data_IF_054086455344
#
_entry.id   IF_054086455344
#
_cell.length_a   1.000
_cell.length_b   1.000
_cell.length_c   1.000
_cell.angle_alpha   90.00
_cell.angle_beta   90.00
_cell.angle_gamma   90.00
#
_symmetry.space_group_name_H-M   'P 1'
#
loop_
_entity.id
_entity.type
_entity.pdbx_description
1 polymer ?
#
# COMPACT_ATOMS: atom_id res chain seq x y z
N UNK A 1 5.58 17.60 -11.45
CA UNK A 1 5.92 16.26 -10.84
C UNK A 1 7.21 16.07 -11.18
N UNK A 2 8.09 15.72 -9.44
CA UNK A 2 9.41 15.45 -9.63
C UNK A 2 9.65 14.32 -8.37
N UNK A 3 10.69 13.86 -8.75
CA UNK A 3 11.35 12.69 -7.74
C UNK A 3 11.66 12.59 -6.43
N UNK A 4 12.14 13.94 -6.67
CA UNK A 4 12.85 15.15 -5.60
C UNK A 4 11.54 15.41 -4.24
N UNK A 5 10.58 15.83 -5.04
CA UNK A 5 9.21 16.40 -3.98
C UNK A 5 8.65 15.02 -3.56
N UNK A 6 8.62 14.30 -4.40
CA UNK A 6 8.04 12.94 -3.79
C UNK A 6 8.96 12.04 -2.53
N UNK A 7 10.08 11.86 -3.15
CA UNK A 7 11.27 12.02 -1.66
C UNK A 7 11.05 12.53 -0.52
N UNK A 8 10.78 14.00 -0.52
CA UNK A 8 10.49 14.95 0.80
C UNK A 8 9.16 14.27 1.31
N UNK A 9 8.43 14.17 0.84
CA UNK A 9 6.92 13.36 0.91
C UNK A 9 7.37 12.66 1.89
N UNK A 10 8.01 11.51 0.78
CA UNK A 10 8.23 10.47 1.92
C UNK A 10 9.54 9.97 3.33
N UNK A 11 9.41 11.54 3.63
CA UNK A 11 10.68 11.82 4.48
C UNK A 11 12.21 11.81 3.97
N UNK A 12 12.78 11.58 2.64
CA UNK A 12 14.02 11.45 2.53
C UNK A 12 14.55 12.55 1.50
N UNK A 13 15.94 12.77 2.07
CA UNK A 13 16.30 14.30 1.34
C UNK A 13 16.71 13.33 0.00
N UNK A 14 16.41 14.29 -1.44
CA UNK A 14 17.02 13.69 -2.46
C UNK A 14 18.39 13.87 -2.78
N UNK A 15 19.07 14.72 -2.45
CA UNK A 15 20.59 14.55 -2.27
C UNK A 15 21.21 13.25 -1.95
N UNK A 16 20.80 12.28 -0.92
CA UNK A 16 21.09 11.11 -0.28
C UNK A 16 20.59 9.90 -0.87
N UNK A 17 19.80 10.17 -1.97
CA UNK A 17 19.26 8.71 -2.77
C UNK A 17 20.07 7.80 -3.63
N UNK A 18 20.97 7.07 -3.39
CA UNK A 18 22.13 7.00 -4.48
C UNK A 18 21.53 6.34 -5.78
N UNK A 19 22.18 5.79 -7.03
CA UNK A 19 21.63 5.06 -8.20
C UNK A 19 21.08 3.80 -7.58
N UNK A 20 20.45 3.74 -8.63
CA UNK A 20 19.17 2.09 -8.52
C UNK A 20 19.83 0.88 -8.25
N UNK A 21 19.47 0.14 -6.74
CA UNK A 21 19.96 -0.88 -6.20
C UNK A 21 18.94 -1.52 -5.10
N UNK A 22 19.74 -2.45 -4.34
CA UNK A 22 18.35 -3.20 -3.49
C UNK A 22 18.52 -2.47 -1.94
N UNK A 23 19.52 -1.69 -2.01
CA UNK A 23 19.89 -1.27 -0.44
C UNK A 23 18.69 -0.03 -0.68
N UNK A 24 18.93 0.95 -1.95
CA UNK A 24 18.18 2.28 -1.73
C UNK A 24 16.59 1.89 -2.18
N UNK A 25 16.04 0.74 -3.09
CA UNK A 25 15.07 0.45 -3.29
C UNK A 25 14.42 -0.29 -1.65
N UNK A 26 14.95 -0.76 -0.84
CA UNK A 26 14.64 -0.99 0.32
C UNK A 26 14.33 0.63 1.45
N UNK A 27 15.05 1.39 1.14
CA UNK A 27 14.94 2.48 1.96
C UNK A 27 13.90 3.49 1.17
N UNK A 28 13.59 3.59 -0.02
CA UNK A 28 12.57 3.92 -0.45
C UNK A 28 10.93 3.14 -0.25
N UNK A 29 10.98 2.06 -0.21
CA UNK A 29 9.86 1.49 0.36
C UNK A 29 9.45 1.27 1.32
N UNK A 30 10.21 1.16 2.33
CA UNK A 30 10.33 1.28 3.82
C UNK A 30 9.56 2.92 4.09
N UNK A 31 10.26 4.10 3.83
CA UNK A 31 9.68 5.50 3.65
C UNK A 31 8.47 5.96 3.59
N UNK A 32 8.15 5.29 2.09
CA UNK A 32 7.12 5.39 1.97
C UNK A 32 5.73 4.68 2.73
N UNK A 33 5.66 3.35 3.30
CA UNK A 33 5.09 2.74 3.61
C UNK A 33 4.90 3.33 5.30
N UNK A 34 5.55 4.10 5.59
CA UNK A 34 5.82 4.95 7.49
C UNK A 34 4.86 6.24 6.75
N UNK A 35 5.48 7.05 5.50
CA UNK A 35 4.77 8.32 5.53
C UNK A 35 3.40 8.95 5.16
N UNK A 36 2.98 7.86 3.80
CA UNK A 36 1.90 7.82 2.83
C UNK A 36 1.28 6.81 3.66
N UNK A 37 -0.35 7.33 3.91
CA UNK A 37 -0.91 6.34 4.80
C UNK A 37 -1.85 5.46 3.71
N UNK A 38 -1.89 4.42 3.94
CA UNK A 38 -3.29 4.12 3.08
C UNK A 38 -4.78 4.42 3.80
N UNK A 39 -5.30 4.95 2.36
CA UNK A 39 -6.87 5.46 3.00
C UNK A 39 -7.97 5.17 1.68
N UNK A 40 -9.10 4.79 1.69
CA UNK A 40 -9.99 4.97 1.01
C UNK A 40 -11.11 6.06 1.55
N UNK A 41 -10.60 6.68 1.93
CA UNK A 41 -11.67 8.52 2.62
C UNK A 41 -11.91 8.59 1.29
N UNK A 42 -11.31 9.00 -0.01
CA UNK A 42 -11.62 9.16 -1.23
C UNK A 42 -12.75 8.54 -2.11
N UNK A 43 -12.72 7.44 -1.03
CA UNK A 43 -14.24 6.77 -2.06
C UNK A 43 -15.46 7.17 -1.00
N UNK A 44 -14.85 6.35 0.02
CA UNK A 44 -16.55 6.78 1.67
C UNK A 44 -16.50 8.47 1.77
N UNK A 45 -15.66 9.19 1.36
CA UNK A 45 -15.72 10.41 2.21
C UNK A 45 -16.07 10.60 3.53
N UNK A 46 -16.23 11.60 4.15
CA UNK A 46 -15.71 11.91 5.90
C UNK A 46 -16.74 11.25 6.30
N UNK A 47 -16.64 10.41 7.74
CA UNK A 47 -17.36 9.31 8.28
C UNK A 47 -18.40 10.38 9.22
N UNK A 48 -17.90 11.59 9.92
CA UNK A 48 -18.44 12.50 10.66
C UNK A 48 -18.41 13.73 9.88
N UNK A 49 -18.24 13.81 8.77
CA UNK A 49 -19.01 15.25 8.19
C UNK A 49 -20.02 14.85 6.77
N UNK A 50 -20.09 16.35 6.15
CA UNK A 50 -20.82 16.34 5.23
C UNK A 50 -20.21 16.01 3.79
N UNK A 51 -19.19 15.68 3.67
CA UNK A 51 -17.83 15.90 2.92
C UNK A 51 -18.05 14.20 1.95
N UNK A 52 -18.93 14.79 0.38
CA UNK A 52 -18.55 13.01 -0.01
C UNK A 52 -17.43 12.49 -0.39
N UNK A 53 -17.37 10.99 -0.82
CA UNK A 53 -15.98 10.81 -1.94
C UNK A 53 -15.80 11.31 -3.04
N UNK A 54 -14.70 11.98 -3.61
CA UNK A 54 -14.52 12.37 -4.56
C UNK A 54 -14.29 11.61 -6.00
N UNK A 55 -14.27 10.26 -5.45
CA UNK A 55 -13.62 9.14 -6.02
C UNK A 55 -12.31 9.00 -6.28
N UNK A 56 -11.94 8.00 -6.59
CA UNK A 56 -10.40 7.55 -7.51
C UNK A 56 -10.19 7.90 -9.11
N UNK A 57 -8.84 8.28 -9.36
CA UNK A 57 -8.74 8.19 -10.33
C UNK A 57 -7.43 8.09 -10.63
N UNK A 58 -6.71 7.08 -11.36
CA UNK A 58 -5.72 6.70 -12.05
C UNK A 58 -4.54 7.21 -12.82
N UNK A 59 -4.97 8.43 -12.74
CA UNK A 59 -4.10 9.35 -13.88
C UNK A 59 -2.95 10.09 -12.73
N UNK A 60 -1.33 9.77 -13.20
CA UNK A 60 -0.76 9.98 -12.31
C UNK A 60 -0.22 11.20 -11.90
N UNK A 61 -1.16 12.39 -12.91
CA UNK A 61 -0.61 13.71 -12.21
C UNK A 61 -1.54 14.15 -11.26
N UNK A 62 -2.65 13.49 -11.17
CA UNK A 62 -3.46 13.47 -10.15
C UNK A 62 -2.94 12.88 -9.05
N UNK A 63 -2.81 11.41 -9.49
CA UNK A 63 -2.52 11.00 -7.78
C UNK A 63 -1.08 11.70 -7.35
N UNK A 64 0.13 12.28 -8.07
CA UNK A 64 0.49 13.20 -7.66
C UNK A 64 0.39 14.90 -6.49
N UNK A 65 -0.75 15.14 -7.63
CA UNK A 65 -1.44 16.23 -6.47
C UNK A 65 -2.14 16.01 -5.36
N UNK A 66 -2.70 14.67 -5.30
CA UNK A 66 -2.92 14.20 -4.15
C UNK A 66 -2.32 13.63 -3.32
N UNK A 67 -1.62 12.51 -3.64
CA UNK A 67 -0.53 12.12 -2.48
C UNK A 67 0.98 13.10 -1.86
N UNK A 68 0.96 13.63 -2.79
CA UNK A 68 2.69 14.60 -2.72
C UNK A 68 2.09 15.69 -2.40
N UNK A 69 1.35 16.50 -3.17
CA UNK A 69 1.49 18.10 -2.80
C UNK A 69 0.29 18.13 -1.83
N UNK A 70 -0.81 17.55 -1.93
CA UNK A 70 -1.73 17.77 -0.72
C UNK A 70 -1.76 16.55 0.52
N UNK A 71 -0.76 15.63 0.27
CA UNK A 71 -0.30 15.02 1.51
C UNK A 71 -0.92 14.00 1.80
N UNK A 72 -2.17 13.65 1.16
CA UNK A 72 -3.00 12.65 1.55
C UNK A 72 -2.41 10.87 0.93
N UNK A 73 -3.07 10.28 1.73
CA UNK A 73 -3.10 8.94 1.54
C UNK A 73 -3.74 8.47 0.07
N UNK A 74 -3.66 6.53 -0.01
CA UNK A 74 -4.80 6.48 -0.64
C UNK A 74 -4.41 5.07 -1.08
N UNK A 75 -5.56 4.02 -1.93
CA UNK A 75 -5.64 2.71 -1.54
C UNK A 75 -4.41 2.14 -2.72
N UNK A 76 -4.64 0.82 -3.05
CA UNK A 76 -3.98 -0.09 -3.55
C UNK A 76 -3.03 0.38 -5.03
N UNK A 77 -4.29 0.73 -5.66
CA UNK A 77 -3.52 1.41 -7.20
C UNK A 77 -2.98 2.68 -7.64
N UNK A 78 -3.58 3.91 -6.25
CA UNK A 78 -3.23 4.92 -6.36
C UNK A 78 -1.48 4.96 -5.75
N UNK A 79 -1.22 4.30 -4.47
CA UNK A 79 -0.17 4.06 -3.73
C UNK A 79 0.82 3.15 -4.98
N UNK A 80 0.74 1.93 -5.07
CA UNK A 80 1.40 1.16 -6.14
C UNK A 80 1.61 2.30 -7.56
N UNK A 81 0.19 2.37 -8.00
CA UNK A 81 0.65 3.37 -9.35
C UNK A 81 1.53 4.68 -9.44
N UNK A 82 1.70 5.16 -8.31
CA UNK A 82 2.68 6.42 -8.15
C UNK A 82 3.90 5.48 -7.54
N UNK A 83 4.36 5.48 -6.73
CA UNK A 83 5.38 4.76 -6.65
C UNK A 83 6.06 3.97 -7.69
N UNK A 84 5.40 3.58 -8.31
CA UNK A 84 5.87 2.41 -9.89
C UNK A 84 6.38 3.99 -10.53
N UNK A 85 5.80 5.13 -10.80
CA UNK A 85 6.11 6.47 -11.47
C UNK A 85 7.39 6.74 -11.20
N UNK A 86 7.52 7.03 -9.65
CA UNK A 86 9.08 7.44 -8.88
C UNK A 86 10.04 6.52 -9.15
N UNK A 87 9.55 5.14 -8.82
CA UNK A 87 11.24 4.15 -9.44
C UNK A 87 11.42 4.35 -10.85
N UNK A 88 10.65 4.61 -11.88
CA UNK A 88 10.69 4.87 -13.01
C UNK A 88 11.45 5.93 -13.51
N UNK A 89 11.46 6.85 -12.68
CA UNK A 89 12.02 8.14 -12.42
C UNK A 89 13.00 8.38 -11.80
N UNK A 90 13.54 7.37 -10.86
CA UNK A 90 13.93 7.24 -10.61
C UNK A 90 15.53 6.36 -11.19
N UNK A 91 15.24 5.65 -12.35
CA UNK A 91 16.58 4.86 -13.34
C UNK A 91 15.72 3.22 -13.01
N UNK A 92 15.03 3.09 -12.03
CA UNK A 92 14.35 1.48 -12.24
C UNK A 92 13.84 0.78 -12.87
N UNK A 93 14.55 -0.61 -13.90
CA UNK A 93 13.40 -0.84 -14.75
C UNK A 93 12.56 -1.62 -13.76
N UNK A 94 11.04 -1.63 -14.30
CA UNK A 94 10.08 -1.49 -12.82
C UNK A 94 9.01 -1.87 -13.79
N UNK A 95 7.99 -2.93 -13.97
CA UNK A 95 6.89 -3.74 -14.34
C UNK A 95 5.76 -3.34 -13.29
N UNK A 96 4.41 -3.23 -14.21
CA UNK A 96 3.13 -3.20 -13.21
C UNK A 96 2.83 -4.53 -13.53
N UNK A 97 2.55 -5.62 -12.54
CA UNK A 97 1.60 -6.75 -12.52
C UNK A 97 0.20 -6.69 -11.54
N UNK A 98 -0.51 -7.33 -12.25
CA UNK A 98 -1.99 -7.44 -11.82
C UNK A 98 -2.12 -8.79 -10.78
N UNK A 99 -2.31 -8.40 -9.38
CA UNK A 99 -2.51 -9.13 -8.57
C UNK A 99 -4.07 -9.56 -8.10
N UNK A 100 -4.27 -10.75 -7.31
CA UNK A 100 -5.64 -11.46 -6.72
C UNK A 100 -5.20 -11.55 -5.12
N UNK A 101 -5.92 -10.44 -4.26
CA UNK A 101 -6.17 -10.87 -3.18
C UNK A 101 -6.50 -12.51 -2.60
N UNK A 102 -5.58 -13.07 -1.58
CA UNK A 102 -6.05 -14.29 -1.27
C UNK A 102 -7.25 -13.56 0.44
N UNK A 103 -8.11 -14.11 0.12
CA UNK A 103 -9.84 -13.94 1.13
C UNK A 103 -9.94 -15.70 1.63
N UNK A 104 -10.94 -15.06 2.77
CA UNK A 104 -11.24 -16.54 3.38
C UNK A 104 -11.63 -17.62 2.23
N UNK A 105 -12.13 -17.01 1.23
CA UNK A 105 -12.95 -17.79 0.13
C UNK A 105 -12.12 -18.59 -1.06
N UNK A 106 -10.42 -18.54 -0.81
CA UNK A 106 -9.56 -18.53 -1.57
C UNK A 106 -8.80 -17.01 -2.57
N UNK A 107 -8.64 -17.54 -3.90
CA UNK A 107 -7.84 -16.32 -4.35
C UNK A 107 -9.07 -15.64 -4.87
N UNK A 108 -9.31 -14.45 -4.96
CA UNK A 108 -10.39 -13.21 -5.11
C UNK A 108 -10.45 -12.98 -6.95
N UNK A 109 -11.63 -12.64 -7.24
CA UNK A 109 -11.50 -12.36 -8.62
C UNK A 109 -12.30 -11.47 -9.24
N UNK A 110 -12.19 -10.11 -9.98
CA UNK A 110 -10.76 -10.18 -11.05
C UNK A 110 -9.79 -9.59 -9.98
N UNK A 111 -8.82 -9.93 -10.92
CA UNK A 111 -7.03 -8.56 -10.81
C UNK A 111 -7.58 -7.62 -9.82
N UNK A 112 -7.49 -7.90 -8.44
CA UNK A 112 -7.94 -6.34 -7.45
C UNK A 112 -6.55 -5.41 -6.83
N UNK A 113 -5.44 -6.28 -7.02
CA UNK A 113 -4.76 -5.38 -6.32
C UNK A 113 -3.20 -5.15 -7.21
N UNK A 114 -2.70 -3.88 -7.32
CA UNK A 114 -1.31 -4.32 -8.27
C UNK A 114 -0.63 -4.12 -7.41
N UNK A 115 0.67 -4.85 -7.73
CA UNK A 115 2.18 -4.44 -7.22
C UNK A 115 3.11 -4.01 -8.31
N UNK A 116 4.24 -4.30 -7.74
CA UNK A 116 5.36 -3.72 -8.96
C UNK A 116 6.53 -4.98 -8.73
N UNK A 117 7.45 -4.87 -9.95
CA UNK A 117 7.93 -6.37 -10.03
C UNK A 117 9.56 -5.39 -10.43
N UNK A 118 10.39 -5.41 -9.44
CA UNK A 118 11.42 -4.20 -10.13
C UNK A 118 12.91 -5.40 -10.61
N UNK A 119 13.55 -5.23 -11.90
CA UNK A 119 14.55 -5.88 -12.18
C UNK A 119 15.80 -5.38 -11.75
N UNK A 120 16.35 -5.56 -10.91
CA UNK A 120 18.09 -5.65 -10.99
C UNK A 120 18.76 -6.62 -11.17
N UNK A 121 20.10 -7.27 -10.84
CA UNK A 121 20.43 -8.47 -10.91
C UNK A 121 19.41 -9.44 -10.43
N UNK A 122 18.44 -9.16 -9.55
CA UNK A 122 17.43 -10.20 -8.99
C UNK A 122 16.08 -9.26 -9.31
N UNK A 123 15.36 -10.63 -9.71
CA UNK A 123 14.02 -9.75 -9.36
C UNK A 123 12.85 -9.49 -8.02
N UNK A 124 12.61 -8.12 -7.74
CA UNK A 124 12.11 -8.04 -6.58
C UNK A 124 10.10 -7.90 -6.83
N UNK A 125 9.51 -7.98 -6.07
CA UNK A 125 7.89 -7.57 -5.31
C UNK A 125 8.31 -6.74 -4.66
N UNK A 126 8.10 -5.34 -4.77
CA UNK A 126 7.40 -3.88 -4.19
C UNK A 126 6.43 -3.62 -4.36
N UNK A 127 5.71 -3.37 -3.39
CA UNK A 127 4.38 -3.26 -2.69
C UNK A 127 4.30 -2.06 -1.70
N UNK A 128 3.88 -1.01 -1.68
CA UNK A 128 4.01 0.10 -0.93
C UNK A 128 2.31 0.34 -0.71
N UNK A 129 1.64 -0.18 -1.55
CA UNK A 129 -0.16 -0.48 -1.24
C UNK A 129 -1.05 -1.25 -0.83
N UNK A 130 0.15 -2.65 -0.23
CA UNK A 130 -0.55 -3.34 0.55
C UNK A 130 -1.29 -2.84 1.66
N UNK A 131 -2.63 -3.15 2.45
CA UNK A 131 -3.22 -3.00 3.96
C UNK A 131 -2.55 -3.37 5.12
N UNK A 132 -3.15 -4.43 5.58
CA UNK A 132 -2.59 -4.97 6.56
C UNK A 132 -2.39 -6.24 6.67
N UNK A 133 -0.83 -7.12 6.57
CA UNK A 133 -0.15 -6.24 7.26
C UNK A 133 0.63 -5.46 5.70
N UNK A 134 1.49 -4.83 6.42
CA UNK A 134 1.84 -4.08 5.33
C UNK A 134 3.47 -4.43 5.23
N UNK A 135 3.72 -4.43 3.89
CA UNK A 135 4.83 -4.90 3.00
C UNK A 135 5.55 -3.44 3.06
N UNK A 136 6.80 -3.79 4.05
CA UNK A 136 7.64 -2.74 4.10
C UNK A 136 8.90 -2.82 3.35
N UNK A 137 9.20 -3.68 2.52
CA UNK A 137 10.60 -3.81 1.92
C UNK A 137 10.44 -4.50 1.11
N UNK A 138 11.19 -4.15 -0.39
CA UNK A 138 11.34 -5.36 -1.53
C UNK A 138 11.29 -6.96 -1.09
N UNK A 139 10.33 -7.83 -1.54
CA UNK A 139 11.02 -9.09 -1.20
C UNK A 139 11.08 -10.20 -2.45
N UNK A 140 12.41 -10.58 -2.19
CA UNK A 140 12.93 -10.98 -3.57
C UNK A 140 12.05 -12.12 -4.22
N UNK A 141 11.85 -12.76 -5.88
CA UNK A 141 11.61 -13.56 -6.40
C UNK A 141 11.97 -15.03 -6.56
N UNK A 142 13.17 -14.98 -5.63
CA UNK A 142 13.66 -16.69 -5.99
C UNK A 142 13.05 -17.03 -4.87
N UNK A 143 12.54 -17.13 -3.91
CA UNK A 143 12.27 -17.60 -2.93
C UNK A 143 12.68 -17.65 -1.39
N UNK A 144 13.68 -16.99 -1.47
CA UNK A 144 14.04 -16.67 0.05
C UNK A 144 12.96 -15.31 0.52
N UNK A 145 13.34 -15.83 1.87
CA UNK A 145 12.48 -15.06 2.99
C UNK A 145 13.45 -13.85 3.42
N UNK A 146 12.40 -12.82 3.41
CA UNK A 146 12.96 -11.69 4.32
C UNK A 146 11.87 -11.16 5.29
N UNK A 147 12.89 -10.98 6.65
CA UNK A 147 11.77 -9.98 8.01
C UNK A 147 12.17 -8.84 7.81
N UNK A 148 10.86 -7.88 8.12
CA UNK A 148 11.17 -6.76 8.31
C UNK A 148 11.31 -6.16 9.34
N UNK A 149 11.30 -5.00 10.38
CA UNK A 149 11.60 -4.22 10.96
C UNK A 149 10.57 -4.63 12.36
N UNK A 150 9.44 -5.22 12.08
CA UNK A 150 8.62 -5.25 12.73
C UNK A 150 7.72 -6.68 13.33
N UNK A 151 8.96 -7.50 12.59
CA UNK A 151 9.30 -9.13 12.75
C UNK A 151 8.02 -9.71 11.72
N UNK A 152 7.31 -9.41 10.67
CA UNK A 152 6.87 -9.91 9.59
C UNK A 152 7.55 -10.88 8.07
N UNK A 153 7.50 -11.81 8.22
CA UNK A 153 8.40 -12.43 7.38
C UNK A 153 7.23 -12.53 6.15
N UNK A 154 8.12 -12.22 4.82
CA UNK A 154 7.86 -12.28 3.77
C UNK A 154 8.75 -13.51 2.46
N UNK A 155 8.05 -13.98 1.63
CA UNK A 155 8.37 -14.63 0.77
C UNK A 155 7.36 -14.61 -0.13
N UNK A 156 7.93 -14.58 -1.74
CA UNK A 156 7.27 -14.61 -3.06
C UNK A 156 7.73 -16.59 -3.68
N UNK A 157 6.96 -17.28 -4.06
CA UNK A 157 7.05 -18.84 -4.10
C UNK A 157 6.33 -19.09 -5.23
N UNK A 158 6.84 -19.97 -6.18
CA UNK A 158 6.13 -20.53 -7.21
C UNK A 158 4.85 -20.96 -6.85
N UNK A 159 3.68 -20.72 -7.56
CA UNK A 159 2.51 -20.89 -7.48
C UNK A 159 1.65 -22.35 -7.96
N UNK A 160 0.86 -23.57 -7.20
CA UNK A 160 1.22 -24.83 -7.49
C UNK A 160 -0.24 -24.31 -8.48
N UNK A 161 -1.09 -23.23 -9.14
CA UNK A 161 -2.25 -22.96 -9.88
C UNK A 161 -1.58 -22.89 -11.38
N UNK A 162 -2.25 -23.26 -12.07
CA UNK A 162 -1.74 -23.57 -13.82
C UNK A 162 -1.92 -22.24 -14.37
N UNK A 163 -2.60 -20.59 -13.65
CA UNK A 163 -3.19 -19.61 -14.50
C UNK A 163 -2.39 -18.26 -13.68
N UNK A 164 -1.57 -18.59 -12.42
CA UNK A 164 -0.73 -17.66 -11.79
C UNK A 164 0.28 -18.21 -11.47
N UNK A 165 1.57 -17.32 -11.93
CA UNK A 165 3.06 -17.93 -11.69
C UNK A 165 3.81 -17.71 -10.36
N UNK A 166 3.55 -16.75 -9.46
CA UNK A 166 3.89 -16.71 -7.91
C UNK A 166 2.55 -16.55 -7.13
N UNK A 167 3.01 -16.78 -5.68
CA UNK A 167 2.29 -16.38 -4.89
C UNK A 167 3.35 -15.56 -3.86
N UNK A 168 2.83 -14.69 -3.66
CA UNK A 168 2.92 -13.91 -1.68
C UNK A 168 2.64 -14.08 -0.89
N UNK A 169 3.15 -14.55 0.18
CA UNK A 169 3.05 -15.24 1.48
C UNK A 169 3.76 -14.43 2.74
N UNK A 170 3.17 -14.55 4.33
CA UNK A 170 3.79 -14.15 5.01
C UNK A 170 3.41 -14.95 6.36
N UNK A 171 4.12 -14.65 7.31
CA UNK A 171 4.29 -14.79 8.45
C UNK A 171 4.71 -14.00 9.67
N UNK A 172 3.71 -14.11 11.14
CA UNK A 172 4.72 -13.38 11.76
C UNK A 172 6.28 -14.19 12.36
N UNK A 173 6.65 -13.43 13.57
CA UNK A 173 7.92 -14.24 13.88
C UNK A 173 6.93 -15.25 15.62
N UNK A 174 7.85 -16.04 15.03
CA UNK A 174 7.30 -17.36 15.64
C UNK A 174 6.20 -17.92 15.47
N UNK A 175 5.55 -18.10 14.10
CA UNK A 175 4.69 -18.39 13.60
C UNK A 175 5.51 -19.71 12.75
N UNK A 176 4.83 -20.66 12.57
CA UNK A 176 5.38 -21.69 11.51
C UNK A 176 4.61 -21.85 10.30
N UNK A 177 3.43 -21.39 10.08
CA UNK A 177 2.65 -22.11 9.02
C UNK A 177 2.74 -20.48 8.51
N UNK A 178 2.67 -20.12 6.92
CA UNK A 178 2.55 -18.99 5.65
C UNK A 178 1.42 -18.97 5.85
N UNK A 179 0.71 -17.56 5.45
CA UNK A 179 -0.72 -17.42 5.22
C UNK A 179 0.07 -16.53 3.70
N UNK A 180 -1.31 -17.42 2.38
CA UNK A 180 -0.83 -16.62 1.19
C UNK A 180 -1.54 -15.43 1.54
N UNK A 181 -1.17 -14.24 0.73
CA UNK A 181 -1.37 -12.91 0.66
C UNK A 181 -2.31 -12.66 -0.45
N UNK A 182 -1.26 -12.51 -1.89
CA UNK A 182 -2.14 -12.19 -3.03
C UNK A 182 -0.98 -13.55 -3.91
N UNK A 183 -1.76 -13.55 -4.83
CA UNK A 183 -0.80 -14.37 -6.26
C UNK A 183 -1.11 -13.70 -7.61
N UNK A 184 -0.20 -13.85 -8.35
CA UNK A 184 0.11 -12.40 -9.52
C UNK A 184 0.66 -13.37 -10.68
N UNK A 185 0.71 -12.99 -11.34
CA UNK A 185 2.23 -13.04 -12.77
C UNK A 185 2.58 -12.16 -13.41
N UNK A 186 3.74 -12.71 -13.67
CA UNK A 186 5.10 -11.03 -14.05
C UNK A 186 4.96 -10.32 -15.13
N UNK A 187 3.35 -10.94 -16.09
CA UNK A 187 3.26 -10.06 -17.33
C UNK A 187 2.70 -8.43 -17.32
N UNK A 188 3.63 -7.69 -17.52
CA UNK A 188 3.00 -6.48 -17.51
C UNK A 188 2.48 -5.59 -17.67
N UNK A 189 1.65 -5.01 -17.07
CA UNK A 189 0.49 -4.15 -17.30
C UNK A 189 0.74 -2.53 -17.25
N UNK A 190 -0.05 -2.07 -18.21
CA UNK A 190 -0.55 -0.76 -18.45
C UNK A 190 -1.10 -0.40 -17.28
N UNK A 191 -1.26 1.21 -17.01
CA UNK A 191 -1.80 1.95 -15.73
C UNK A 191 -3.47 0.97 -16.01
N UNK A 192 -3.93 1.61 -17.50
CA UNK A 192 -5.52 1.26 -17.28
C UNK A 192 -5.55 0.08 -17.64
N UNK A 193 -5.15 -1.22 -17.30
CA UNK A 193 -5.82 -2.32 -17.12
C UNK A 193 -6.31 -2.28 -15.76
N UNK A 194 -5.77 -1.39 -14.89
CA UNK A 194 -6.81 -1.54 -13.42
C UNK A 194 -7.83 -0.47 -13.54
N UNK A 195 -7.87 0.31 -14.68
CA UNK A 195 -9.54 1.26 -14.71
C UNK A 195 -10.48 0.75 -14.05
N UNK A 196 -11.06 -0.39 -14.64
CA UNK A 196 -12.04 -1.34 -14.66
C UNK A 196 -12.25 -1.80 -13.34
N UNK A 197 -11.09 -2.48 -12.61
CA UNK A 197 -11.29 -2.66 -11.17
C UNK A 197 -11.12 -1.68 -10.55
N UNK A 198 -10.54 -0.71 -10.62
CA UNK A 198 -10.63 0.41 -9.97
C UNK A 198 -11.99 1.15 -9.76
N UNK A 199 -12.59 0.81 -11.13
CA UNK A 199 -14.16 1.94 -10.98
C UNK A 199 -15.22 0.60 -10.44
N UNK A 200 -15.20 -1.08 -9.77
CA UNK A 200 -15.75 -1.81 -9.38
C UNK A 200 -15.81 -1.67 -7.72
N UNK A 201 -14.22 -1.41 -7.71
CA UNK A 201 -13.64 -1.21 -6.13
C UNK A 201 -14.28 -0.10 -5.35
N UNK A 202 -14.28 0.82 -5.90
CA UNK A 202 -14.85 2.37 -5.77
C UNK A 202 -16.22 2.26 -5.33
N UNK A 203 -17.19 1.77 -5.99
CA UNK A 203 -18.67 2.01 -6.66
C UNK A 203 -19.39 0.67 -6.19
N UNK A 204 -18.62 -0.47 -6.05
CA UNK A 204 -19.86 -1.61 -5.86
C UNK A 204 -20.51 -1.45 -4.63
N UNK A 205 -21.49 -2.29 -4.22
CA UNK A 205 -21.85 -2.35 -2.59
C UNK A 205 -21.25 -3.17 -1.78
N UNK A 206 -20.68 -3.85 -3.01
CA UNK A 206 -20.37 -5.67 -2.28
C UNK A 206 -18.79 -4.90 -2.02
N UNK A 207 -18.19 -4.39 -2.83
CA UNK A 207 -16.84 -3.46 -2.33
C UNK A 207 -16.93 -3.61 -0.75
N UNK A 208 -15.48 -4.49 -0.39
CA UNK A 208 -15.28 -3.77 1.19
C UNK A 208 -14.28 -2.20 1.24
N UNK A 209 -14.15 -1.91 -0.01
CA UNK A 209 -13.66 -0.22 0.22
C UNK A 209 -14.46 0.66 0.28
N UNK A 210 -16.34 -0.02 -0.27
CA UNK A 210 -17.65 1.44 -0.37
C UNK A 210 -18.07 0.77 0.85
N UNK A 211 -17.60 0.19 2.25
CA UNK A 211 -17.78 0.33 3.46
C UNK A 211 -17.77 1.67 4.91
N UNK A 212 -17.20 1.37 5.39
CA UNK A 212 -16.71 1.80 6.71
C UNK A 212 -14.81 2.68 5.98
N UNK A 213 -14.43 3.83 6.67
CA UNK A 213 -13.63 4.42 6.31
C UNK A 213 -12.60 3.03 7.00
N UNK A 214 -11.23 3.20 6.52
CA UNK A 214 -9.67 2.34 6.83
C UNK A 214 -8.44 3.04 6.48
N UNK A 215 -7.75 3.96 7.50
CA UNK A 215 -6.60 4.54 7.21
C UNK A 215 -5.86 3.84 8.10
N UNK A 216 -4.98 3.65 7.40
CA UNK A 216 -3.50 2.88 8.33
C UNK A 216 -2.09 3.22 7.42
N UNK A 217 -1.61 3.85 8.65
CA UNK A 217 0.20 4.31 7.88
C UNK A 217 1.25 3.20 9.17
N UNK A 218 2.19 2.62 8.86
CA UNK A 218 3.41 1.87 9.37
C UNK A 218 3.94 3.06 10.44
N UNK A 219 4.48 2.64 11.95
CA UNK A 219 4.91 3.00 12.99
C UNK A 219 6.88 2.79 12.82
N UNK A 220 7.46 3.24 13.68
CA UNK A 220 8.93 2.58 14.28
C UNK A 220 8.40 0.65 14.21
N UNK A 221 7.54 0.44 14.85
CA UNK A 221 7.41 -0.54 15.67
C UNK A 221 6.18 -1.44 15.58
N UNK A 222 5.58 -0.98 14.44
CA UNK A 222 4.01 -1.85 14.05
C UNK A 222 3.10 -1.10 13.05
N UNK A 223 2.36 -0.29 13.42
CA UNK A 223 1.17 0.31 12.40
C UNK A 223 0.16 0.50 13.81
N UNK A 224 -0.80 1.73 12.78
CA UNK A 224 -1.45 2.34 13.62
C UNK A 224 -3.13 2.07 12.23
N UNK A 225 -3.91 1.76 12.34
CA UNK A 225 -4.98 1.90 11.51
C UNK A 225 -6.24 2.75 12.37
N UNK A 226 -7.19 3.30 11.72
CA UNK A 226 -8.56 4.05 11.88
C UNK A 226 -9.68 3.84 11.33
N UNK A 227 -10.34 3.32 12.04
CA UNK A 227 -11.42 3.23 11.02
C UNK A 227 -13.33 4.61 11.74
N UNK A 228 -14.21 4.21 11.35
CA UNK A 228 -14.81 5.05 12.06
C UNK A 228 -15.02 5.17 13.48
N UNK A 229 -14.70 4.09 14.37
CA UNK A 229 -14.67 4.85 15.33
C UNK A 229 -13.83 4.01 16.61
N UNK A 230 -13.11 3.33 16.24
CA UNK A 230 -11.82 3.12 16.78
C UNK A 230 -10.35 2.94 16.12
N UNK A 231 -9.19 3.76 16.74
CA UNK A 231 -7.69 3.55 16.61
C UNK A 231 -7.51 2.06 17.13
N UNK A 232 -6.61 1.49 16.45
CA UNK A 232 -5.88 0.47 16.43
C UNK A 232 -4.04 0.34 16.52
N UNK A 233 -3.69 0.40 17.49
CA UNK A 233 -2.18 0.34 17.15
C UNK A 233 -1.57 -0.26 17.93
N UNK A 234 -0.84 -0.98 16.25
CA UNK A 234 0.14 -2.63 16.58
C UNK A 234 1.51 -1.83 17.26
N UNK A 235 2.27 -2.55 18.33
CA UNK A 235 3.45 -2.47 18.51
C UNK A 235 4.21 -4.09 18.81
N UNK A 236 4.99 -4.20 18.03
CA UNK A 236 5.67 -5.66 17.96
C UNK A 236 3.93 -6.65 18.06
N UNK A 237 4.00 -7.30 19.16
CA UNK A 237 3.35 -8.12 19.24
C UNK A 237 2.12 -7.89 19.92
N UNK A 238 1.83 -6.32 20.73
CA UNK A 238 1.25 -5.89 21.09
C UNK A 238 -0.16 -5.17 20.72
N UNK A 239 -1.30 -5.28 20.88
CA UNK A 239 -2.22 -4.83 19.95
C UNK A 239 -2.81 -3.84 21.46
N UNK A 240 -3.28 -2.38 21.02
CA UNK A 240 -3.78 -1.93 22.02
C UNK A 240 -4.86 -0.82 20.96
N UNK A 241 -6.13 -0.96 21.71
CA UNK A 241 -6.98 -0.18 20.43
C UNK A 241 -7.95 0.76 21.70
N UNK A 242 -8.76 1.68 20.99
CA UNK A 242 -9.12 2.84 21.88
C UNK A 242 -9.97 3.03 20.73
N UNK A 243 -11.29 3.85 21.63
CA UNK A 243 -12.70 4.02 21.05
C UNK A 243 -12.40 5.63 20.69
N UNK A 244 -12.40 5.90 19.43
CA UNK A 244 -12.35 7.12 18.86
C UNK A 244 -13.94 8.00 18.71
N UNK A 245 -14.55 8.89 20.07
CA UNK A 245 -15.84 10.11 19.50
C UNK A 245 -15.53 10.43 18.08
N UNK A 246 -17.04 11.08 17.23
CA UNK A 246 -16.76 11.49 16.38
C UNK A 246 -16.40 12.79 16.77
N UNK A 247 -16.29 13.48 17.46
CA UNK A 247 -15.73 14.76 17.74
C UNK A 247 -14.14 14.54 18.06
N UNK A 248 -13.52 13.86 18.25
CA UNK A 248 -11.86 13.47 18.29
C UNK A 248 -11.49 13.14 17.00
N UNK A 249 -12.24 12.71 15.90
CA UNK A 249 -11.92 12.01 14.92
C UNK A 249 -10.52 12.28 13.91
N UNK A 250 -11.21 13.60 13.58
CA UNK A 250 -10.67 14.53 12.65
C UNK A 250 -9.04 15.10 13.54
N UNK A 251 -9.27 14.72 14.60
CA UNK A 251 -8.19 15.68 15.11
C UNK A 251 -6.79 14.07 15.41
N UNK A 252 -7.56 12.80 15.85
CA UNK A 252 -6.66 11.65 15.53
C UNK A 252 -6.16 11.41 14.24
N UNK A 253 -7.06 11.68 13.21
CA UNK A 253 -7.08 11.42 11.62
C UNK A 253 -5.40 11.89 11.13
N UNK A 254 -5.44 13.82 12.08
CA UNK A 254 -4.44 14.82 11.62
C UNK A 254 -3.05 14.31 12.45
N UNK A 255 -3.23 13.80 13.65
CA UNK A 255 -2.35 13.68 14.47
C UNK A 255 -1.05 12.76 14.29
N UNK A 256 -2.28 11.05 14.07
CA UNK A 256 -1.55 9.97 13.65
C UNK A 256 -1.48 9.36 12.38
N UNK A 257 -1.91 10.17 11.38
CA UNK A 257 -2.06 9.87 9.63
C UNK A 257 -1.42 11.01 9.29
N UNK A 258 -1.40 12.02 9.32
CA UNK A 258 -0.78 13.52 9.14
C UNK A 258 -1.89 13.91 7.66
N UNK A 259 -3.29 13.59 7.82
CA UNK A 259 -4.30 13.99 6.56
C UNK A 259 -5.23 14.97 7.43
N UNK A 260 -5.71 15.74 6.96
CA UNK A 260 -6.49 17.13 7.38
C UNK A 260 -7.53 16.93 5.85
N UNK A 261 -8.50 16.79 6.24
CA UNK A 261 -9.71 16.83 5.58
C UNK A 261 -9.76 18.44 5.62
N UNK A 262 -10.36 18.72 4.31
CA UNK A 262 -10.96 20.21 3.94
C UNK A 262 -12.06 20.83 5.18
N UNK A 263 -12.12 21.17 5.86
CA UNK A 263 -13.23 22.63 6.62
C UNK A 263 -14.71 22.88 5.74
N UNK A 264 -15.08 22.18 6.02
CA UNK A 264 -16.96 22.68 5.62
C UNK A 264 -17.18 23.81 5.22
#
# INVERSE_FOLDING_TARGET
MTPEQYLRRIGLDPSTVDEPGPAPLRRLSHAHVRAVPFENLAIVGDPHGDTEGAGVTLSTPQLYQKIVERERGGYCFELNGLFHWLLDALGYEVDRVAARITGDGGIELPANHHANVVHLDDRYVVDVGMGLPKIRQPIPVDGSAVTDDVGVEWRVVDSERPDVTHRVAFRYDGDEEWTDRYVFDETPRSLSYFEATNDYLQRAPESTFTGSPSVSVGTDNGLVHLDSETLVEYVGAEKHEESVPPEAWHDVLTERFDISLPAD
#
